data_IF_484086753813
#
_entry.id   IF_484086753813
#
_cell.length_a   1.000
_cell.length_b   1.000
_cell.length_c   1.000
_cell.angle_alpha   90.00
_cell.angle_beta   90.00
_cell.angle_gamma   90.00
#
_symmetry.space_group_name_H-M   'P 1'
#
loop_
_entity.id
_entity.type
_entity.pdbx_description
1 polymer ?
#
# COMPACT_ATOMS: atom_id res chain seq x y z
N UNK A 1 -19.48 1.20 4.86
CA UNK A 1 -18.46 2.36 6.11
C UNK A 1 -18.38 3.55 4.83
N UNK A 2 -19.67 4.44 4.63
CA UNK A 2 -19.29 5.46 4.07
C UNK A 2 -18.52 6.46 3.89
N UNK A 3 -17.68 6.71 3.51
CA UNK A 3 -16.58 7.85 3.84
C UNK A 3 -17.23 9.54 2.94
N UNK A 4 -17.07 10.26 3.97
CA UNK A 4 -17.17 11.63 3.19
C UNK A 4 -16.62 11.73 1.88
N UNK A 5 -17.82 12.57 1.19
CA UNK A 5 -17.36 13.56 -0.39
C UNK A 5 -16.06 14.20 -0.16
N UNK A 6 -15.07 14.09 -1.07
CA UNK A 6 -14.24 14.94 -0.72
C UNK A 6 -13.01 14.85 0.08
N UNK A 7 -13.22 13.57 0.89
CA UNK A 7 -12.26 13.41 2.10
C UNK A 7 -10.67 13.59 1.86
N UNK A 8 -9.91 13.06 0.60
CA UNK A 8 -8.79 13.14 0.32
C UNK A 8 -8.80 14.35 -0.93
N UNK A 9 -9.58 15.37 -0.95
CA UNK A 9 -8.94 16.70 -1.63
C UNK A 9 -7.78 17.02 -1.20
N UNK A 10 -7.24 17.31 -2.00
CA UNK A 10 -5.88 18.12 -2.15
C UNK A 10 -4.68 16.76 -1.44
N UNK A 11 -4.69 15.33 -1.63
CA UNK A 11 -4.28 14.44 -1.22
C UNK A 11 -3.75 13.91 -2.39
N UNK A 12 -2.21 13.39 -2.70
CA UNK A 12 -1.22 12.81 -3.93
C UNK A 12 -0.93 11.58 -4.00
N UNK A 13 -1.44 10.78 -4.31
CA UNK A 13 -0.74 9.10 -4.05
C UNK A 13 -0.28 8.60 -5.09
N UNK A 14 0.64 7.61 -4.85
CA UNK A 14 1.42 6.79 -5.48
C UNK A 14 0.54 5.05 -5.19
N UNK A 15 0.16 4.56 -6.07
CA UNK A 15 0.18 3.16 -6.46
C UNK A 15 0.31 2.63 -7.54
N UNK A 16 0.66 1.78 -6.68
CA UNK A 16 1.67 0.88 -7.37
C UNK A 16 1.33 -1.12 -7.23
N UNK A 17 1.94 -1.75 -7.92
CA UNK A 17 1.58 -3.34 -7.71
C UNK A 17 0.78 -4.17 -8.17
N UNK A 18 0.20 -5.41 -8.63
CA UNK A 18 0.20 -6.34 -9.31
C UNK A 18 -0.91 -7.22 -8.96
N UNK A 19 -1.80 -6.58 -8.13
CA UNK A 19 -3.38 -6.80 -7.61
C UNK A 19 -3.92 -6.45 -7.80
N UNK A 20 -5.32 -6.65 -8.03
CA UNK A 20 -6.79 -6.55 -8.47
C UNK A 20 -7.20 -5.04 -7.51
N UNK A 21 -6.90 -5.37 -6.41
CA UNK A 21 -6.56 -4.06 -4.88
C UNK A 21 -6.01 -2.79 -5.33
N UNK A 22 -4.74 -2.88 -6.07
CA UNK A 22 -4.37 -1.35 -6.81
C UNK A 22 -5.04 -0.84 -7.45
N UNK A 23 -5.80 -1.25 -8.46
CA UNK A 23 -6.90 -1.12 -9.18
C UNK A 23 -7.97 -0.02 -8.49
N UNK A 24 -9.07 -0.80 -7.96
CA UNK A 24 -9.62 -0.39 -6.79
C UNK A 24 -9.65 0.70 -5.98
N UNK A 25 -8.44 0.76 -5.50
CA UNK A 25 -7.49 1.93 -4.72
C UNK A 25 -7.59 2.67 -5.24
N UNK A 26 -6.80 3.25 -6.52
CA UNK A 26 -6.90 3.83 -7.22
C UNK A 26 -8.32 5.20 -7.96
N UNK A 27 -9.33 3.76 -8.13
CA UNK A 27 -10.85 4.31 -8.10
C UNK A 27 -11.36 5.10 -6.86
N UNK A 28 -11.13 4.37 -5.90
CA UNK A 28 -11.48 4.67 -4.42
C UNK A 28 -11.46 6.35 -4.11
N UNK A 29 -9.74 6.49 -4.57
CA UNK A 29 -9.09 7.47 -3.97
C UNK A 29 -9.51 8.74 -4.86
N UNK A 30 -9.94 8.20 -6.06
CA UNK A 30 -10.06 9.32 -7.43
C UNK A 30 -11.97 9.84 -6.75
N UNK A 31 -12.55 8.92 -6.91
CA UNK A 31 -13.72 9.07 -6.32
C UNK A 31 -13.88 9.73 -4.85
N UNK A 32 -13.06 9.88 -3.82
CA UNK A 32 -12.18 10.63 -3.17
C UNK A 32 -11.79 12.24 -2.99
N UNK A 33 -11.24 12.59 -4.25
CA UNK A 33 -11.12 13.54 -4.95
C UNK A 33 -9.72 13.58 -4.64
N UNK A 34 -8.76 12.48 -4.26
CA UNK A 34 -7.31 12.93 -4.40
C UNK A 34 -6.84 12.40 -5.92
N UNK A 35 -5.44 12.94 -6.47
CA UNK A 35 -5.37 12.64 -7.30
C UNK A 35 -4.00 11.36 -7.12
N UNK A 36 -4.22 10.72 -8.15
CA UNK A 36 -3.60 9.21 -7.93
C UNK A 36 -2.40 9.58 -9.20
N UNK A 37 -0.68 9.02 -8.99
CA UNK A 37 0.09 8.53 -9.64
C UNK A 37 0.00 7.13 -9.82
N UNK A 38 0.04 6.00 -10.67
CA UNK A 38 0.28 5.16 -11.25
C UNK A 38 1.61 4.64 -11.03
N UNK A 39 2.13 4.02 -10.55
CA UNK A 39 3.82 3.46 -10.29
C UNK A 39 3.69 2.30 -11.01
N UNK A 40 4.19 2.00 -12.27
CA UNK A 40 4.32 0.92 -12.89
C UNK A 40 5.36 -0.40 -12.66
N UNK A 41 5.15 -1.23 -12.66
CA UNK A 41 5.91 -2.80 -11.92
C UNK A 41 6.91 -2.81 -12.75
N UNK A 42 7.17 -2.55 -14.14
CA UNK A 42 8.26 -2.08 -15.35
C UNK A 42 9.03 -1.12 -14.54
N UNK A 43 8.69 -0.33 -13.95
CA UNK A 43 10.02 0.93 -13.52
C UNK A 43 10.65 0.23 -12.31
N UNK A 44 9.81 -0.67 -11.31
CA UNK A 44 10.82 -0.93 -10.43
C UNK A 44 11.85 -2.00 -10.95
N UNK A 45 11.89 -2.68 -12.25
CA UNK A 45 12.96 -3.07 -12.54
C UNK A 45 14.29 -2.96 -12.14
N UNK A 46 14.52 -1.06 -12.34
CA UNK A 46 15.61 -0.87 -12.34
C UNK A 46 15.23 0.40 -11.17
N UNK A 47 16.29 0.59 -10.01
CA UNK A 47 16.16 1.34 -8.99
C UNK A 47 16.12 2.52 -9.40
N UNK A 48 17.21 3.53 -10.68
CA UNK A 48 17.55 5.00 -10.43
C UNK A 48 16.12 5.34 -11.74
N UNK A 49 15.61 4.26 -12.41
CA UNK A 49 14.38 4.57 -13.14
C UNK A 49 13.42 4.82 -12.07
N UNK A 50 13.42 4.06 -10.53
CA UNK A 50 12.50 3.97 -9.82
C UNK A 50 12.62 5.45 -9.02
N UNK A 51 13.38 5.55 -8.14
CA UNK A 51 13.84 7.08 -7.92
C UNK A 51 13.51 8.43 -8.86
N UNK A 52 14.01 8.20 -10.05
CA UNK A 52 13.64 9.35 -11.11
C UNK A 52 12.17 9.47 -11.08
N UNK A 53 11.21 8.56 -11.24
CA UNK A 53 9.79 8.56 -11.49
C UNK A 53 8.94 9.13 -9.97
N UNK A 54 9.51 8.77 -8.94
CA UNK A 54 9.98 9.27 -7.32
C UNK A 54 9.36 10.92 -7.58
N UNK A 55 10.92 10.92 -7.80
CA UNK A 55 11.29 12.35 -7.47
C UNK A 55 10.95 13.34 -8.66
N UNK A 56 10.41 13.32 -10.06
CA UNK A 56 9.35 14.01 -10.76
C UNK A 56 7.61 13.93 -10.35
N UNK A 57 7.34 13.05 -9.14
CA UNK A 57 5.88 13.69 -9.21
C UNK A 57 5.98 13.46 -7.33
N UNK A 58 7.30 14.27 -7.24
CA UNK A 58 7.24 14.83 -5.41
C UNK A 58 6.22 16.31 -5.60
N UNK A 59 5.57 16.24 -4.35
CA UNK A 59 5.58 15.99 -3.52
C UNK A 59 4.62 15.09 -3.18
N UNK A 60 4.52 13.63 -2.50
CA UNK A 60 3.66 13.11 -2.35
C UNK A 60 2.94 12.37 -1.02
N UNK A 61 1.79 12.53 -1.01
CA UNK A 61 1.47 12.09 0.83
C UNK A 61 1.12 11.02 0.56
N UNK A 62 1.20 10.05 -0.16
CA UNK A 62 1.34 8.48 0.47
C UNK A 62 1.92 7.68 -0.78
N UNK A 63 1.79 6.48 -0.28
CA UNK A 63 1.94 4.97 -1.72
C UNK A 63 1.17 4.04 -0.33
N UNK A 64 0.57 3.20 -2.06
CA UNK A 64 0.02 2.34 -1.75
C UNK A 64 0.31 1.33 -2.44
N UNK A 65 0.61 0.22 -1.65
CA UNK A 65 1.14 -0.77 -2.49
C UNK A 65 0.67 -2.18 -2.82
N UNK A 66 0.21 -2.83 -3.76
CA UNK A 66 -0.64 -3.78 -3.64
C UNK A 66 0.69 -5.17 -4.22
N UNK A 67 1.18 -5.75 -3.15
CA UNK A 67 1.75 -6.70 -3.23
C UNK A 67 1.58 -8.13 -3.41
N UNK A 68 -0.18 -8.10 -3.60
CA UNK A 68 -0.89 -9.58 -3.19
C UNK A 68 -0.44 -10.88 -4.40
N UNK A 69 -0.81 -10.08 -5.41
CA UNK A 69 -0.34 -11.32 -6.86
C UNK A 69 0.90 -11.90 -7.13
N UNK A 70 1.85 -11.01 -6.72
CA UNK A 70 3.30 -11.82 -6.84
C UNK A 70 3.81 -12.88 -5.73
N UNK A 71 2.99 -13.32 -5.05
CA UNK A 71 3.15 -14.03 -4.17
C UNK A 71 2.61 -15.63 -4.48
N UNK A 72 1.68 -15.51 -5.49
CA UNK A 72 0.87 -16.24 -5.74
C UNK A 72 1.09 -17.35 -6.21
N UNK A 73 1.85 -17.57 -7.38
CA UNK A 73 2.95 -18.44 -8.24
C UNK A 73 4.44 -18.40 -8.18
N UNK A 74 5.00 -19.45 -8.41
CA UNK A 74 6.27 -19.79 -8.10
C UNK A 74 7.27 -19.82 -6.65
N UNK A 75 8.14 -20.04 -7.10
CA UNK A 75 8.81 -20.68 -5.83
C UNK A 75 9.62 -19.62 -5.14
N UNK A 76 10.80 -20.13 -4.14
CA UNK A 76 11.42 -19.40 -2.95
C UNK A 76 11.52 -18.20 -3.46
N UNK A 77 11.99 -18.22 -5.16
CA UNK A 77 12.26 -17.11 -6.30
C UNK A 77 11.27 -15.83 -6.31
N UNK A 78 10.43 -16.47 -6.54
CA UNK A 78 9.08 -15.38 -6.81
C UNK A 78 8.59 -14.61 -5.65
N UNK A 79 8.82 -15.35 -4.30
CA UNK A 79 8.45 -14.72 -3.00
C UNK A 79 9.90 -13.33 -3.05
N UNK A 80 11.17 -14.19 -2.92
CA UNK A 80 11.99 -12.84 -2.91
C UNK A 80 11.79 -11.67 -4.23
N UNK A 81 11.66 -12.18 -5.47
CA UNK A 81 11.30 -11.21 -6.49
C UNK A 81 10.21 -10.13 -6.02
N UNK A 82 9.54 -10.72 -5.66
CA UNK A 82 7.91 -9.90 -4.95
C UNK A 82 8.36 -8.66 -3.58
N UNK A 83 9.19 -9.22 -2.80
CA UNK A 83 9.17 -8.22 -2.17
C UNK A 83 11.04 -7.69 -2.13
N UNK A 84 11.59 -7.80 -3.10
CA UNK A 84 12.82 -6.87 -3.42
C UNK A 84 11.86 -5.84 -4.68
N UNK A 85 10.71 -6.50 -5.29
CA UNK A 85 9.83 -5.10 -5.98
C UNK A 85 9.28 -4.13 -5.23
N UNK A 86 8.57 -4.81 -4.12
CA UNK A 86 7.57 -4.10 -2.88
C UNK A 86 8.67 -3.18 -2.37
N UNK A 87 9.96 -3.57 -1.70
CA UNK A 87 10.76 -2.92 -1.02
C UNK A 87 11.29 -1.85 -2.42
N UNK A 88 11.77 -2.03 -3.50
CA UNK A 88 12.10 -0.92 -4.36
C UNK A 88 10.93 0.18 -4.58
N UNK A 89 9.76 -0.06 -4.49
CA UNK A 89 8.65 0.93 -4.22
C UNK A 89 8.53 1.32 -3.68
N UNK A 90 8.23 0.58 -2.54
CA UNK A 90 8.40 2.01 -0.50
C UNK A 90 9.89 2.73 -1.04
N UNK A 91 11.02 2.26 -1.03
CA UNK A 91 12.18 2.69 -0.59
C UNK A 91 12.05 4.07 -1.95
N UNK A 92 11.92 3.97 -3.24
CA UNK A 92 11.92 5.56 -4.21
C UNK A 92 10.86 6.08 -3.53
N UNK A 93 9.38 5.85 -3.46
CA UNK A 93 8.99 6.85 -3.07
C UNK A 93 8.96 7.34 -1.61
N UNK A 94 9.55 6.85 -0.74
CA UNK A 94 9.59 7.41 0.76
C UNK A 94 10.94 8.25 0.69
N UNK A 95 12.66 7.89 -0.28
CA UNK A 95 13.52 8.71 -0.21
C UNK A 95 12.82 10.19 -1.35
N UNK A 96 12.69 9.67 -2.50
CA UNK A 96 12.48 10.69 -3.32
C UNK A 96 11.20 11.66 -3.72
N UNK A 97 10.08 11.31 -2.62
CA UNK A 97 8.81 11.94 -2.72
C UNK A 97 8.42 12.47 -1.10
N UNK A 98 8.60 11.43 -0.18
CA UNK A 98 7.77 11.83 1.13
C UNK A 98 9.01 12.14 1.98
N UNK A 99 9.90 11.94 2.08
CA UNK A 99 11.36 12.59 3.24
C UNK A 99 11.10 13.96 2.67
N UNK A 100 12.00 13.76 1.37
CA UNK A 100 11.96 15.38 0.59
C UNK A 100 11.00 16.32 0.76
N UNK A 101 9.84 16.01 0.84
CA UNK A 101 9.11 17.38 1.20
C UNK A 101 8.88 17.51 2.46
N UNK A 102 9.25 17.46 3.35
CA UNK A 102 9.35 17.29 5.06
C UNK A 102 7.99 17.49 5.18
N UNK A 103 6.78 16.72 4.73
CA UNK A 103 5.50 16.48 5.12
C UNK A 103 5.15 15.00 5.36
N UNK A 104 4.09 14.78 6.67
CA UNK A 104 3.84 13.78 7.11
C UNK A 104 2.95 12.69 5.51
N UNK A 105 3.83 11.65 5.47
CA UNK A 105 3.68 10.31 4.58
C UNK A 105 2.83 9.04 5.34
N UNK A 106 2.01 8.48 4.08
CA UNK A 106 1.75 7.18 4.23
C UNK A 106 1.92 6.01 3.72
N UNK A 107 2.14 5.16 4.01
CA UNK A 107 2.83 4.20 3.40
C UNK A 107 1.38 2.87 3.47
N UNK A 108 0.56 2.27 2.45
CA UNK A 108 0.00 1.18 2.89
C UNK A 108 0.07 0.13 1.83
N UNK A 109 0.94 -1.06 2.55
CA UNK A 109 1.20 -2.28 1.83
C UNK A 109 -0.23 -3.49 2.02
N UNK A 110 -0.47 -3.93 0.62
CA UNK A 110 -1.65 -4.69 0.74
C UNK A 110 -0.84 -6.41 0.44
N UNK A 111 -1.08 -7.46 1.28
CA UNK A 111 -1.00 -8.49 1.82
C UNK A 111 -1.29 -9.37 0.66
N UNK A 112 -1.08 -10.51 0.27
CA UNK A 112 -1.79 -11.82 -0.31
C UNK A 112 -2.57 -12.61 0.59
N UNK A 113 -4.04 -12.48 -0.15
CA UNK A 113 -5.13 -13.39 0.23
C UNK A 113 -4.52 -15.07 1.00
N UNK A 114 -5.00 -15.33 2.03
CA UNK A 114 -4.70 -16.46 2.67
C UNK A 114 -4.26 -17.84 1.72
N UNK A 115 -5.16 -17.13 0.87
CA UNK A 115 -5.25 -19.11 -0.66
C UNK A 115 -4.49 -18.32 -1.67
N UNK A 116 -3.58 -17.04 -1.36
CA UNK A 116 -3.33 -16.73 -3.40
C UNK A 116 -2.22 -17.26 -3.68
N UNK A 117 -1.72 -18.59 -2.48
CA UNK A 117 -0.73 -19.39 -2.70
C UNK A 117 0.43 -19.85 -1.93
N UNK A 118 1.36 -21.02 -2.13
CA UNK A 118 1.87 -21.89 -1.38
C UNK A 118 2.68 -20.54 0.00
N UNK A 119 3.24 -19.68 -0.44
CA UNK A 119 3.72 -18.29 0.02
C UNK A 119 2.92 -17.53 0.62
N UNK A 120 1.86 -17.42 0.82
CA UNK A 120 0.87 -16.14 1.36
C UNK A 120 1.17 -16.22 2.67
N UNK A 121 1.29 -16.88 3.75
CA UNK A 121 1.49 -16.98 4.52
C UNK A 121 3.17 -16.02 4.98
N UNK A 122 3.95 -16.37 4.46
CA UNK A 122 5.40 -16.27 4.41
C UNK A 122 5.34 -14.62 4.04
N UNK A 123 4.90 -14.13 3.03
CA UNK A 123 4.59 -12.95 2.28
C UNK A 123 3.66 -12.27 3.68
N UNK A 124 2.53 -12.50 4.10
CA UNK A 124 2.21 -11.73 5.01
C UNK A 124 3.23 -11.34 6.03
N UNK A 125 3.64 -12.10 6.62
CA UNK A 125 4.20 -11.80 8.33
C UNK A 125 5.70 -10.95 7.04
N UNK A 126 6.21 -11.12 6.15
CA UNK A 126 7.41 -10.47 6.04
C UNK A 126 6.97 -9.44 5.71
N UNK A 127 5.45 -8.39 4.60
CA UNK A 127 5.22 -7.55 4.71
C UNK A 127 4.43 -6.62 6.31
N UNK A 128 3.98 -7.91 7.18
CA UNK A 128 3.85 -7.07 8.62
C UNK A 128 5.22 -6.48 9.10
N UNK A 129 6.47 -7.80 9.33
CA UNK A 129 7.49 -7.24 9.85
C UNK A 129 8.16 -5.53 8.76
N UNK A 130 8.02 -5.85 7.90
CA UNK A 130 8.49 -4.68 7.17
C UNK A 130 7.62 -3.37 7.48
N UNK A 131 6.53 -3.21 7.54
CA UNK A 131 5.53 -2.10 8.21
C UNK A 131 5.76 -1.62 9.75
N UNK A 132 6.34 -2.59 10.08
CA UNK A 132 6.85 -2.50 11.70
C UNK A 132 8.34 -1.79 11.50
N UNK A 133 9.10 -2.43 10.82
CA UNK A 133 10.11 -1.94 10.79
C UNK A 133 10.41 -0.37 9.96
N UNK A 134 9.62 -0.11 9.32
CA UNK A 134 9.64 1.51 8.43
C UNK A 134 8.95 1.99 9.36
N UNK A 135 7.78 1.86 10.41
CA UNK A 135 6.71 2.80 11.06
C UNK A 135 7.83 3.31 12.25
N UNK A 136 9.23 2.64 12.39
CA UNK A 136 10.44 2.85 13.62
C UNK A 136 11.10 3.72 12.67
N UNK A 137 11.53 3.17 11.75
CA UNK A 137 13.12 4.12 10.88
C UNK A 137 12.43 5.85 10.67
N UNK A 138 11.14 5.26 10.05
CA UNK A 138 10.77 6.80 9.12
C UNK A 138 10.02 7.55 9.99
N UNK A 139 9.32 7.34 11.46
CA UNK A 139 8.50 7.68 12.75
C UNK A 139 9.50 9.29 12.43
N UNK A 140 10.70 9.40 12.36
CA UNK A 140 11.16 10.58 12.79
C UNK A 140 11.27 11.65 11.10
N UNK A 141 10.34 11.03 10.42
CA UNK A 141 10.15 11.64 9.00
C UNK A 141 8.52 11.87 8.99
N UNK A 142 8.10 11.60 10.32
CA UNK A 142 6.38 11.93 10.47
C UNK A 142 6.04 10.46 9.01
N UNK A 143 6.67 9.62 8.30
CA UNK A 143 5.96 8.64 7.67
C UNK A 143 5.51 7.44 8.50
N UNK A 144 4.14 6.83 8.44
CA UNK A 144 3.24 5.97 9.08
C UNK A 144 3.44 4.58 8.29
N UNK A 145 3.45 3.64 8.21
CA UNK A 145 3.84 2.67 7.68
C UNK A 145 2.52 1.27 7.91
N UNK A 146 1.70 0.93 7.28
CA UNK A 146 0.56 -0.20 7.34
C UNK A 146 0.43 -1.18 6.70
N UNK A 147 0.01 -2.66 7.05
CA UNK A 147 -0.16 -3.63 6.27
C UNK A 147 -1.79 -3.66 6.37
N UNK A 148 -2.54 -4.02 5.19
CA UNK A 148 -4.06 -4.32 4.84
C UNK A 148 -3.65 -6.23 4.98
N UNK A 149 -4.12 -7.12 5.60
CA UNK A 149 -4.53 -8.44 5.07
C UNK A 149 -5.54 -8.97 5.03
N UNK A 150 -6.41 -9.11 3.64
CA UNK A 150 -7.03 -9.47 3.22
C UNK A 150 -7.59 -11.20 3.42
N UNK A 151 -8.54 -11.12 4.10
CA UNK A 151 -9.23 -12.62 4.51
C UNK A 151 -9.88 -13.10 3.13
N UNK A 152 -9.96 -14.35 2.38
CA UNK A 152 -10.34 -14.79 1.40
C UNK A 152 -11.77 -14.36 0.73
N UNK A 153 -12.43 -14.02 1.45
CA UNK A 153 -13.29 -13.26 1.30
C UNK A 153 -13.55 -12.01 1.05
N UNK A 154 -13.07 -11.27 1.52
CA UNK A 154 -12.93 -9.60 1.28
C UNK A 154 -12.92 -9.09 0.00
N UNK A 155 -13.19 -8.36 -0.23
CA UNK A 155 -13.93 -7.59 -1.46
C UNK A 155 -12.66 -6.69 -1.70
N UNK A 156 -12.96 -6.62 -3.15
CA UNK A 156 -11.56 -5.26 -3.74
C UNK A 156 -11.75 -4.17 -3.17
N UNK A 157 -13.21 -3.76 -3.39
CA UNK A 157 -14.26 -2.68 -2.79
C UNK A 157 -13.63 -2.34 -1.21
N UNK A 158 -14.28 -3.64 -0.02
CA UNK A 158 -13.64 -3.85 0.88
C UNK A 158 -12.06 -2.98 1.37
N UNK A 159 -11.29 -3.16 0.89
CA UNK A 159 -9.66 -3.22 0.49
C UNK A 159 -9.49 -1.41 0.34
N UNK A 160 -10.26 -1.25 -0.75
CA UNK A 160 -10.55 0.30 -1.34
C UNK A 160 -10.61 0.99 -0.61
N UNK A 161 -11.29 0.80 0.41
CA UNK A 161 -12.66 1.72 1.43
C UNK A 161 -11.65 1.99 2.66
N UNK A 162 -10.59 0.51 2.73
CA UNK A 162 -9.76 0.65 3.92
C UNK A 162 -8.51 1.89 3.88
N UNK A 163 -8.06 1.55 2.75
CA UNK A 163 -7.56 2.33 1.82
C UNK A 163 -7.80 3.73 1.80
N UNK A 164 -8.09 3.96 1.53
CA UNK A 164 -9.00 5.31 1.80
C UNK A 164 -8.84 5.90 2.83
N UNK A 165 -9.93 5.02 3.91
CA UNK A 165 -9.74 5.86 5.19
C UNK A 165 -8.09 5.74 5.80
N UNK A 166 -7.05 4.97 5.47
CA UNK A 166 -6.00 4.88 6.20
C UNK A 166 -4.97 6.16 5.40
N UNK A 167 -5.33 6.59 4.23
CA UNK A 167 -4.83 7.60 3.41
C UNK A 167 -5.43 8.76 4.03
N UNK A 168 -6.49 8.93 4.66
CA UNK A 168 -7.14 10.11 5.29
C UNK A 168 -6.41 10.82 6.54
N UNK A 169 -6.78 11.43 7.22
CA UNK A 169 -6.22 12.65 8.48
C UNK A 169 -6.42 11.46 9.68
N UNK A 170 -7.54 10.63 9.40
CA UNK A 170 -7.69 9.97 10.46
C UNK A 170 -6.59 8.29 10.52
N UNK A 171 -5.95 8.16 9.02
CA UNK A 171 -5.33 6.96 9.33
C UNK A 171 -4.09 7.74 9.78
N UNK A 172 -3.75 8.68 9.62
CA UNK A 172 -2.30 9.06 10.03
C UNK A 172 -2.14 8.51 12.05
N UNK A 173 -3.12 8.09 12.82
CA UNK A 173 -3.05 7.69 14.26
C UNK A 173 -2.14 6.30 14.05
N UNK A 174 -2.44 5.51 12.83
CA UNK A 174 -1.74 3.87 12.62
C UNK A 174 -0.32 4.09 12.27
N UNK A 175 0.41 3.32 13.14
CA UNK A 175 1.84 3.16 12.17
C UNK A 175 2.11 1.38 12.85
N UNK A 176 2.82 1.14 12.34
CA UNK A 176 3.47 -0.51 12.61
C UNK A 176 2.36 -1.84 12.44
N UNK A 177 0.41 -1.15 12.27
CA UNK A 177 0.25 -1.86 12.54
C UNK A 177 -0.42 -2.49 11.60
N UNK A 178 -1.07 -3.91 11.63
CA UNK A 178 -1.71 -4.60 10.91
C UNK A 178 -3.40 -4.66 10.88
N UNK A 179 -3.66 -5.06 9.63
CA UNK A 179 -5.57 -5.04 9.45
C UNK A 179 -5.68 -6.38 9.23
N UNK A 180 -6.05 -6.79 9.67
CA UNK A 180 -6.96 -8.01 9.92
C UNK A 180 -8.54 -7.82 8.70
N UNK A 181 -8.61 -7.98 7.77
CA UNK A 181 -10.04 -7.82 6.86
C UNK A 181 -10.98 -8.99 6.59
N UNK A 182 -10.44 -10.17 7.69
CA UNK A 182 -11.65 -11.17 7.45
C UNK A 182 -13.28 -10.82 7.78
N UNK A 183 -13.93 -11.58 6.64
CA UNK A 183 -15.28 -11.39 6.59
C UNK A 183 -15.94 -11.50 8.33
N UNK A 184 -16.50 -10.03 8.55
CA UNK A 184 -17.43 -10.50 9.78
C UNK A 184 -18.68 -10.55 9.19
N UNK A 185 -19.15 -11.90 9.47
CA UNK A 185 -20.46 -12.12 8.91
C UNK A 185 -21.74 -11.08 9.42
N UNK A 186 -21.88 -10.32 8.63
CA UNK A 186 -22.72 -9.61 9.14
C UNK A 186 -24.23 -9.97 9.16
N UNK A 187 -24.59 -10.25 10.52
CA UNK A 187 -25.59 -11.14 10.54
C UNK A 187 -26.60 -10.46 9.90
N UNK A 188 -27.48 -11.10 9.23
CA UNK A 188 -28.44 -9.98 8.21
C UNK A 188 -29.63 -10.16 9.77
N UNK A 189 -30.08 -8.94 9.86
CA UNK A 189 -31.18 -8.61 10.81
C UNK A 189 -32.24 -8.27 9.91
#
# INVERSE_FOLDING_TARGET
MTLLPDLLRGVRVAVGGDGSCATAASDGLRALGATVDELPVATLADEDAAAAWACERAPLDGLVYDAGAGFGTGGAEALRGTMELTWRAIRAVATGALIESGLPGRIVLVAPRPDAGPHAVAGRAALENLARTLSVEWARHQITAVVLWPGSATTDAALAQMTCFLLSPAGGYFSGCRFELDSVAVAAR
#
